data_IF_735246679727
#
_entry.id   IF_735246679727
#
_cell.length_a   1.000
_cell.length_b   1.000
_cell.length_c   1.000
_cell.angle_alpha   90.00
_cell.angle_beta   90.00
_cell.angle_gamma   90.00
#
_symmetry.space_group_name_H-M   'P 1'
#
loop_
_entity.id
_entity.type
_entity.pdbx_description
1 polymer ?
#
# COMPACT_ATOMS: atom_id res chain seq x y z
N UNK A 1 10.83 9.64 -12.00
CA UNK A 1 9.13 9.08 -11.92
C UNK A 1 8.82 9.68 -10.34
N UNK A 2 7.63 9.83 -10.67
CA UNK A 2 6.87 10.24 -9.71
C UNK A 2 5.77 9.05 -9.37
N UNK A 3 6.17 8.21 -8.41
CA UNK A 3 5.89 6.77 -8.06
C UNK A 3 5.14 7.02 -6.84
N UNK A 4 4.11 6.43 -6.56
CA UNK A 4 3.24 6.44 -5.33
C UNK A 4 3.20 5.35 -4.51
N UNK A 5 3.53 5.08 -3.01
CA UNK A 5 3.06 4.11 -2.14
C UNK A 5 1.93 4.72 -1.02
N UNK A 6 0.98 3.88 -1.36
CA UNK A 6 -0.14 4.00 -0.30
C UNK A 6 0.03 2.78 1.15
N UNK A 7 0.08 3.10 2.25
CA UNK A 7 -0.24 2.09 2.89
C UNK A 7 -1.86 2.25 3.98
N UNK A 8 -2.73 1.18 3.70
CA UNK A 8 -3.70 0.92 4.09
C UNK A 8 -3.67 -0.83 5.25
N UNK A 9 -4.93 -0.86 5.18
CA UNK A 9 -4.98 -2.08 6.87
C UNK A 9 -5.48 -3.59 6.39
N UNK A 10 -5.63 -3.54 5.29
CA UNK A 10 -6.12 -4.79 4.97
C UNK A 10 -6.77 -4.92 3.29
N UNK A 11 -7.09 -6.17 3.01
CA UNK A 11 -7.57 -6.62 1.12
C UNK A 11 -8.64 -5.31 1.16
N UNK A 12 -9.88 -5.93 2.11
CA UNK A 12 -10.40 -4.87 1.55
C UNK A 12 -10.27 -3.48 0.70
N UNK A 13 -9.82 -2.64 2.41
CA UNK A 13 -9.30 -1.12 1.81
C UNK A 13 -8.22 -0.90 0.72
N UNK A 14 -7.76 -2.11 0.50
CA UNK A 14 -6.94 -2.13 -0.43
C UNK A 14 -7.68 -1.65 -2.04
N UNK A 15 -8.58 -2.97 -1.82
CA UNK A 15 -8.96 -3.38 -3.35
C UNK A 15 -10.27 -2.38 -3.84
N UNK A 16 -11.00 -1.93 -2.81
CA UNK A 16 -11.70 -0.69 -2.66
C UNK A 16 -11.27 0.62 -3.39
N UNK A 17 -9.78 0.90 -2.64
CA UNK A 17 -9.19 2.57 -3.16
C UNK A 17 -8.69 2.25 -4.43
N UNK A 18 -8.14 0.82 -4.29
CA UNK A 18 -7.70 0.38 -6.09
C UNK A 18 -8.48 0.53 -7.33
N UNK A 19 -10.00 0.16 -6.88
CA UNK A 19 -10.77 0.14 -7.77
C UNK A 19 -11.48 2.00 -8.04
N UNK A 20 -11.21 2.71 -6.65
CA UNK A 20 -11.58 4.34 -6.74
C UNK A 20 -10.54 4.78 -7.83
N UNK A 21 -9.14 4.72 -7.63
CA UNK A 21 -8.03 4.96 -8.63
C UNK A 21 -8.49 5.16 -9.82
N UNK A 22 -8.71 3.41 -9.96
CA UNK A 22 -8.98 3.52 -11.43
C UNK A 22 -10.17 4.09 -12.17
N UNK A 23 -11.17 3.86 -11.35
CA UNK A 23 -12.49 4.44 -12.28
C UNK A 23 -12.13 6.34 -12.34
N UNK A 24 -11.43 6.82 -11.10
CA UNK A 24 -10.90 8.30 -11.49
C UNK A 24 -10.17 8.51 -12.27
N UNK A 25 -9.24 7.59 -12.47
CA UNK A 25 -7.94 7.64 -13.46
C UNK A 25 -8.35 7.79 -14.92
N UNK A 26 -9.85 6.77 -15.31
CA UNK A 26 -10.43 7.49 -16.72
C UNK A 26 -11.00 8.76 -16.51
N UNK A 27 -11.74 9.62 -15.82
CA UNK A 27 -12.25 10.69 -15.65
C UNK A 27 -11.43 11.90 -16.36
N UNK A 28 -12.06 12.31 -18.11
CA UNK A 28 -11.38 12.98 -18.74
C UNK A 28 -10.90 14.75 -18.01
N UNK A 29 -11.22 14.70 -16.84
CA UNK A 29 -11.09 15.87 -16.41
C UNK A 29 -9.72 15.96 -14.78
N UNK A 30 -9.18 14.28 -14.98
CA UNK A 30 -7.84 14.15 -14.46
C UNK A 30 -6.93 14.35 -15.64
N UNK A 31 -6.07 15.30 -14.90
CA UNK A 31 -5.03 15.48 -15.66
C UNK A 31 -3.77 15.14 -15.41
N UNK A 32 -2.68 14.22 -15.89
CA UNK A 32 -1.41 13.86 -16.05
C UNK A 32 -1.45 12.52 -16.97
N UNK A 33 -0.39 12.25 -16.32
CA UNK A 33 0.33 10.69 -17.06
C UNK A 33 -0.60 9.51 -16.43
N UNK A 34 -0.85 8.50 -17.66
CA UNK A 34 -1.46 7.76 -17.25
C UNK A 34 -1.10 6.93 -15.63
N UNK A 35 -2.08 6.15 -15.49
CA UNK A 35 -1.51 6.11 -13.82
C UNK A 35 -2.14 4.38 -14.09
N UNK A 36 -0.67 3.48 -12.97
CA UNK A 36 -1.24 1.90 -13.19
C UNK A 36 -1.26 1.82 -12.06
N UNK A 37 -2.04 0.83 -11.25
CA UNK A 37 -2.49 0.82 -9.94
C UNK A 37 -2.34 -0.65 -9.64
N UNK A 38 -1.03 -0.85 -8.48
CA UNK A 38 -0.99 -2.60 -8.25
C UNK A 38 -1.46 -2.08 -6.46
N UNK A 39 -1.38 -3.65 -5.96
CA UNK A 39 -1.88 -3.85 -5.39
C UNK A 39 -1.21 -5.09 -4.49
N UNK A 40 -0.78 -4.81 -3.04
CA UNK A 40 0.56 -5.53 -2.23
C UNK A 40 -0.16 -6.23 -0.87
N UNK A 41 -0.94 -7.50 -0.87
CA UNK A 41 -1.56 -7.85 0.57
C UNK A 41 -0.43 -9.65 0.69
N UNK A 42 -0.82 -9.92 1.82
CA UNK A 42 -0.61 -11.19 2.37
C UNK A 42 -0.94 -12.34 1.56
N UNK A 43 -2.19 -11.90 1.13
CA UNK A 43 -2.82 -13.51 0.76
C UNK A 43 -3.15 -13.41 -0.85
N UNK A 44 -2.29 -12.55 -1.26
CA UNK A 44 -2.12 -12.52 -2.96
C UNK A 44 -1.60 -14.17 -3.45
N UNK A 45 -1.54 -13.87 -4.37
CA UNK A 45 -0.32 -15.02 -5.19
C UNK A 45 0.62 -14.61 -5.63
N UNK A 46 2.09 -15.35 -4.93
CA UNK A 46 3.45 -14.41 -5.14
C UNK A 46 3.39 -13.89 -6.83
N UNK A 47 2.46 -14.30 -7.64
CA UNK A 47 3.18 -13.97 -9.21
C UNK A 47 2.43 -12.76 -9.44
N UNK A 48 1.27 -12.42 -8.37
CA UNK A 48 0.41 -10.62 -8.51
C UNK A 48 1.53 -9.95 -7.87
N UNK A 49 1.87 -10.58 -6.58
CA UNK A 49 3.23 -9.59 -5.35
C UNK A 49 4.21 -9.16 -6.46
N UNK A 50 4.61 -10.07 -7.48
CA UNK A 50 6.50 -10.22 -7.98
C UNK A 50 5.74 -8.85 -9.16
N UNK A 51 4.73 -8.65 -9.62
CA UNK A 51 4.17 -7.82 -10.56
C UNK A 51 4.63 -6.18 -10.06
N UNK A 52 4.41 -6.16 -8.48
CA UNK A 52 5.00 -4.74 -8.16
C UNK A 52 6.27 -4.10 -8.26
N UNK A 53 7.20 -5.42 -8.67
CA UNK A 53 8.45 -4.60 -8.53
C UNK A 53 9.33 -4.73 -10.31
N UNK A 54 8.18 -4.47 -11.15
CA UNK A 54 8.84 -4.51 -11.93
C UNK A 54 8.84 -2.98 -12.09
N UNK A 55 9.52 -2.09 -13.41
CA UNK A 55 9.53 -0.91 -13.64
C UNK A 55 8.68 0.12 -13.98
N UNK A 56 8.37 0.38 -13.54
CA UNK A 56 7.27 1.44 -14.32
C UNK A 56 7.42 1.79 -15.59
N UNK A 57 6.76 2.15 -16.63
CA UNK A 57 6.63 1.98 -18.02
C UNK A 57 7.28 4.07 -18.34
N UNK A 58 7.78 3.90 -18.97
CA UNK A 58 8.00 5.45 -19.87
C UNK A 58 6.69 6.23 -19.35
N UNK A 59 6.90 7.33 -18.94
CA UNK A 59 5.17 8.10 -19.18
C UNK A 59 4.08 7.70 -18.58
N UNK A 60 4.55 6.65 -17.47
CA UNK A 60 3.36 6.04 -16.45
C UNK A 60 3.24 6.73 -15.19
N UNK A 61 2.52 6.97 -14.18
CA UNK A 61 2.81 6.60 -12.97
C UNK A 61 2.19 5.83 -12.34
N UNK A 62 3.26 4.94 -11.18
CA UNK A 62 2.57 3.81 -10.66
C UNK A 62 2.42 3.94 -9.50
N UNK A 63 1.21 3.29 -9.01
CA UNK A 63 0.41 3.70 -7.76
C UNK A 63 0.56 1.99 -7.26
N UNK A 64 1.26 2.21 -5.53
CA UNK A 64 1.15 0.76 -4.61
C UNK A 64 0.25 0.87 -4.29
N UNK A 65 -0.78 -0.22 -3.92
CA UNK A 65 -1.27 0.08 -2.64
C UNK A 65 -1.08 -1.14 -1.63
N UNK A 66 -0.37 -1.06 -0.60
CA UNK A 66 -0.12 -2.03 0.39
C UNK A 66 -0.68 -1.91 1.74
N UNK A 67 -0.45 -3.11 2.11
CA UNK A 67 0.05 -3.42 3.81
C UNK A 67 1.11 -2.94 4.43
N UNK A 68 1.17 -3.12 5.95
CA UNK A 68 3.10 -3.21 6.16
C UNK A 68 4.07 -4.62 5.60
N UNK A 69 3.36 -5.24 4.62
CA UNK A 69 4.54 -5.71 3.75
C UNK A 69 5.49 -4.62 3.48
N UNK A 70 5.23 -3.85 2.92
CA UNK A 70 5.59 -2.68 1.91
C UNK A 70 6.71 -2.02 3.55
N UNK A 71 6.65 -2.25 4.37
CA UNK A 71 7.19 -1.58 5.50
C UNK A 71 8.64 -1.84 5.53
N UNK A 72 8.94 -3.04 5.82
CA UNK A 72 10.18 -4.06 5.74
C UNK A 72 11.10 -4.59 5.01
N UNK A 73 10.04 -5.28 4.38
CA UNK A 73 10.88 -6.61 3.75
C UNK A 73 11.37 -6.09 2.39
N UNK A 74 10.85 -5.14 1.19
CA UNK A 74 10.72 -5.44 0.04
C UNK A 74 11.18 -3.27 -0.48
N UNK A 75 12.05 -3.33 -1.35
CA UNK A 75 12.23 -2.43 -2.30
C UNK A 75 11.20 -2.00 -3.21
N UNK A 76 10.52 -1.32 -3.50
CA UNK A 76 9.82 -1.02 -4.38
C UNK A 76 10.82 0.07 -5.67
N UNK A 77 11.46 0.27 -6.41
CA UNK A 77 11.73 1.07 -7.14
C UNK A 77 10.96 2.00 -7.59
N UNK A 78 11.63 3.47 -7.48
CA UNK A 78 10.90 4.40 -8.12
C UNK A 78 9.72 4.98 -7.65
N UNK A 79 9.21 4.80 -6.03
CA UNK A 79 8.50 5.55 -5.15
C UNK A 79 9.23 6.71 -5.03
N UNK A 80 8.49 7.69 -4.91
CA UNK A 80 9.06 9.01 -4.95
C UNK A 80 7.56 9.81 -3.44
N UNK A 81 6.80 9.30 -3.36
CA UNK A 81 5.72 10.00 -2.53
C UNK A 81 4.97 8.75 -1.63
N UNK A 82 4.89 8.66 -0.76
CA UNK A 82 4.39 7.82 0.26
C UNK A 82 3.20 8.77 1.35
N UNK A 83 1.73 8.17 1.00
CA UNK A 83 0.63 8.71 1.55
C UNK A 83 0.61 7.17 2.62
N UNK A 84 0.50 7.80 4.06
CA UNK A 84 0.00 6.84 5.35
C UNK A 84 -1.16 7.40 5.77
N UNK A 85 -2.19 5.99 5.63
CA UNK A 85 -3.19 6.07 6.54
C UNK A 85 -2.81 5.84 7.85
N UNK A 86 -1.47 5.79 8.53
CA UNK A 86 -1.11 5.94 10.14
C UNK A 86 -2.06 4.73 10.96
N UNK A 87 -2.32 3.64 10.17
CA UNK A 87 -3.00 2.79 10.84
C UNK A 87 -2.49 1.29 10.48
N UNK A 88 -2.58 0.31 11.63
CA UNK A 88 -2.37 -1.48 10.25
C UNK A 88 -3.20 -2.27 11.17
N UNK A 89 -3.27 -3.48 10.74
CA UNK A 89 -3.89 -4.41 11.34
C UNK A 89 -2.69 -5.48 12.11
N UNK A 90 -3.20 -5.27 13.35
CA UNK A 90 -1.95 -5.96 14.19
C UNK A 90 -2.41 -7.26 14.62
N UNK A 91 -1.30 -7.80 15.19
CA UNK A 91 -2.43 -9.24 16.68
C UNK A 91 -2.19 -8.29 18.03
N UNK A 92 -3.57 -8.05 18.42
CA UNK A 92 -3.47 -7.93 20.11
C UNK A 92 -3.99 -8.81 20.82
N UNK A 93 -2.98 -9.03 22.04
CA UNK A 93 -3.72 -9.99 22.85
C UNK A 93 -4.13 -9.67 24.07
N UNK A 94 -5.41 -10.34 24.32
CA UNK A 94 -6.07 -9.74 25.64
C UNK A 94 -5.97 -10.66 26.88
N UNK A 95 -4.96 -10.14 28.03
CA UNK A 95 -4.55 -11.22 29.50
C UNK A 95 -5.53 -11.93 29.56
N UNK A 96 -6.79 -11.25 30.42
CA UNK A 96 -7.99 -11.80 30.74
C UNK A 96 -8.57 -12.64 30.23
N UNK A 97 -8.66 -12.93 28.65
CA UNK A 97 -9.76 -13.90 28.20
C UNK A 97 -8.18 -14.72 27.48
N UNK A 98 -6.87 -14.77 27.34
CA UNK A 98 -6.07 -15.20 26.57
C UNK A 98 -6.16 -15.30 24.94
N UNK A 99 -6.96 -14.47 24.61
CA UNK A 99 -7.57 -14.76 23.13
C UNK A 99 -6.25 -13.72 22.29
N UNK A 100 -6.17 -13.95 21.52
CA UNK A 100 -5.36 -13.16 20.44
C UNK A 100 -6.25 -12.58 19.10
N UNK A 101 -6.54 -11.73 18.87
CA UNK A 101 -7.12 -10.88 17.60
C UNK A 101 -6.88 -10.13 17.07
N UNK A 102 -7.27 -9.99 15.59
CA UNK A 102 -6.39 -8.53 14.52
C UNK A 102 -7.75 -7.48 14.88
N UNK A 103 -6.70 -6.56 14.99
CA UNK A 103 -7.59 -5.22 15.36
C UNK A 103 -6.74 -4.23 14.63
N UNK A 104 -7.16 -3.69 14.06
CA UNK A 104 -7.02 -1.99 13.35
C UNK A 104 -6.68 -1.10 14.36
N UNK A 105 -5.54 -0.40 14.33
CA UNK A 105 -4.62 0.29 15.42
C UNK A 105 -4.07 1.07 14.61
N UNK A 106 -3.56 2.61 15.56
CA UNK A 106 -2.42 3.25 15.10
C UNK A 106 -0.98 2.25 15.13
N UNK A 107 -0.63 2.73 13.78
CA UNK A 107 0.79 2.54 14.18
C UNK A 107 1.54 3.22 14.88
N UNK A 108 2.93 2.55 15.12
CA UNK A 108 3.60 3.64 16.83
C UNK A 108 4.71 4.47 15.55
N UNK A 109 5.62 5.11 16.44
CA UNK A 109 5.97 6.68 15.52
C UNK A 109 7.15 5.35 14.62
N UNK A 110 7.87 4.71 14.91
CA UNK A 110 8.81 4.05 14.36
C UNK A 110 8.10 3.15 12.87
N UNK A 111 7.35 2.59 13.05
CA UNK A 111 6.58 2.15 11.66
C UNK A 111 6.80 3.59 11.19
N UNK A 112 6.05 4.70 11.52
CA UNK A 112 5.63 5.79 10.86
C UNK A 112 7.13 6.47 10.08
N UNK A 113 8.41 6.11 10.80
CA UNK A 113 9.14 6.91 10.36
C UNK A 113 9.97 5.41 9.08
N UNK A 114 9.54 4.14 9.40
CA UNK A 114 9.53 3.56 8.21
C UNK A 114 9.31 3.72 6.86
N UNK A 115 7.94 4.27 7.21
CA UNK A 115 7.09 4.34 6.07
C UNK A 115 7.36 5.50 5.57
N UNK A 116 7.77 6.37 6.10
CA UNK A 116 8.37 7.40 5.64
C UNK A 116 9.59 7.44 4.86
N UNK A 117 10.48 7.06 4.96
CA UNK A 117 11.64 6.27 4.73
C UNK A 117 11.56 5.75 3.37
N UNK A 118 10.32 5.40 2.77
CA UNK A 118 10.00 4.51 1.70
C UNK A 118 9.87 5.33 0.06
N UNK A 119 9.81 6.91 0.62
CA UNK A 119 10.04 7.80 -0.24
C UNK A 119 10.97 8.83 -0.85
#
# INVERSE_FOLDING_TARGET
>A
NHDVLIFLTGQEEIESCAHQIRLLSKDPDVQGPPIKVFTLYAAQPSNQQMTVFQPSQPNTRKVVISTNIAETSITISGIKYVIDGGMVKARSFHPSTGLELLKVQRISQEQAWQRTGRA
#
